data_IF_698040756711
#
_entry.id   IF_698040756711
#
_cell.length_a   1.000
_cell.length_b   1.000
_cell.length_c   1.000
_cell.angle_alpha   90.00
_cell.angle_beta   90.00
_cell.angle_gamma   90.00
#
_symmetry.space_group_name_H-M   'P 1'
#
loop_
_entity.id
_entity.type
_entity.pdbx_description
1 polymer ?
#
# COMPACT_ATOMS: atom_id res chain seq x y z
N UNK A 1 -45.39 5.90 -17.25
CA UNK A 1 -44.90 6.12 -18.92
C UNK A 1 -43.86 6.78 -19.33
N UNK A 2 -42.67 6.05 -19.33
CA UNK A 2 -41.92 5.24 -19.38
C UNK A 2 -40.75 5.02 -18.94
N UNK A 3 -40.39 3.36 -18.66
CA UNK A 3 -39.41 3.21 -18.30
C UNK A 3 -38.53 3.14 -19.60
N UNK A 4 -36.92 3.91 -19.78
CA UNK A 4 -35.86 3.43 -20.23
C UNK A 4 -35.42 2.49 -20.15
N UNK A 5 -35.60 1.50 -20.52
CA UNK A 5 -34.38 -0.17 -20.69
C UNK A 5 -33.63 0.51 -21.48
N UNK A 6 -32.50 0.13 -20.68
CA UNK A 6 -31.19 0.46 -21.59
C UNK A 6 -30.79 -0.85 -21.72
N UNK A 7 -31.15 -0.75 -23.20
CA UNK A 7 -30.45 -2.47 -23.82
C UNK A 7 -28.99 -2.69 -22.68
N UNK A 8 -28.79 -3.90 -22.24
CA UNK A 8 -27.15 -4.53 -22.09
C UNK A 8 -26.87 -5.19 -23.25
N UNK A 9 -26.55 -4.58 -23.98
CA UNK A 9 -25.40 -5.41 -24.92
C UNK A 9 -24.42 -6.23 -24.07
N UNK A 10 -25.25 -7.37 -23.83
CA UNK A 10 -24.61 -8.20 -22.78
C UNK A 10 -23.44 -9.05 -23.67
N UNK A 11 -22.14 -8.03 -23.65
CA UNK A 11 -21.14 -9.06 -23.59
C UNK A 11 -20.70 -10.33 -22.75
N UNK A 12 -20.64 -11.24 -23.64
CA UNK A 12 -21.09 -12.67 -23.59
C UNK A 12 -19.65 -13.05 -22.43
N UNK A 13 -19.62 -12.75 -21.09
CA UNK A 13 -18.52 -12.80 -20.17
C UNK A 13 -18.12 -13.66 -19.65
N UNK A 14 -18.95 -14.91 -20.26
CA UNK A 14 -18.56 -15.98 -19.91
C UNK A 14 -17.61 -16.95 -20.51
N UNK A 15 -17.20 -16.28 -21.80
CA UNK A 15 -15.86 -16.82 -22.85
C UNK A 15 -14.98 -15.95 -22.82
N UNK A 16 -14.97 -14.98 -21.86
CA UNK A 16 -13.91 -13.85 -22.01
C UNK A 16 -12.61 -14.54 -20.78
N UNK A 17 -11.29 -14.40 -20.85
CA UNK A 17 -10.59 -14.57 -20.17
C UNK A 17 -10.24 -13.17 -18.69
N UNK A 18 -9.74 -13.08 -18.16
CA UNK A 18 -9.38 -12.23 -17.27
C UNK A 18 -8.60 -10.98 -17.96
N UNK A 19 -7.37 -11.61 -18.72
CA UNK A 19 -6.64 -10.17 -19.09
C UNK A 19 -7.76 -9.69 -20.40
N UNK A 20 -8.42 -10.49 -21.23
CA UNK A 20 -9.49 -10.06 -21.88
C UNK A 20 -10.56 -8.98 -21.51
N UNK A 21 -10.84 -8.99 -20.29
CA UNK A 21 -11.74 -8.15 -19.11
C UNK A 21 -10.95 -7.16 -18.82
N UNK A 22 -9.38 -7.09 -18.61
CA UNK A 22 -8.72 -6.20 -18.23
C UNK A 22 -8.92 -5.10 -19.37
N UNK A 23 -7.89 -5.70 -20.15
CA UNK A 23 -8.03 -5.05 -21.66
C UNK A 23 -9.35 -4.46 -21.94
N UNK A 24 -10.43 -4.48 -22.55
CA UNK A 24 -11.98 -4.43 -22.17
C UNK A 24 -12.12 -2.90 -21.37
N UNK A 25 -11.43 -2.96 -20.47
CA UNK A 25 -11.58 -1.65 -19.43
C UNK A 25 -10.85 -0.96 -19.69
N UNK A 26 -9.47 -1.05 -20.13
CA UNK A 26 -8.23 -0.09 -20.18
C UNK A 26 -8.84 0.44 -21.53
N UNK A 27 -9.17 -0.26 -22.25
CA UNK A 27 -9.64 0.33 -23.56
C UNK A 27 -10.97 1.45 -23.38
N UNK A 28 -11.94 0.66 -23.08
CA UNK A 28 -12.66 2.00 -22.06
C UNK A 28 -12.77 3.25 -21.53
N UNK A 29 -11.61 2.94 -20.58
CA UNK A 29 -10.64 4.20 -19.91
C UNK A 29 -10.24 5.33 -20.79
N UNK A 30 -9.59 4.35 -22.03
CA UNK A 30 -8.58 5.34 -22.75
C UNK A 30 -9.84 5.83 -23.42
N UNK A 31 -10.40 5.48 -24.31
CA UNK A 31 -11.62 5.93 -24.52
C UNK A 31 -12.72 7.28 -24.76
N UNK A 32 -12.86 6.93 -22.67
CA UNK A 32 -13.26 8.02 -22.18
C UNK A 32 -12.84 9.13 -22.02
N UNK A 33 -11.05 8.98 -22.31
CA UNK A 33 -10.46 10.21 -22.03
C UNK A 33 -10.67 11.15 -22.95
N UNK A 34 -10.90 10.68 -24.43
CA UNK A 34 -11.82 11.47 -25.11
C UNK A 34 -13.26 12.08 -24.94
N UNK A 35 -13.69 11.96 -24.09
CA UNK A 35 -15.30 12.31 -23.91
C UNK A 35 -15.38 13.63 -23.86
N UNK A 36 -16.68 14.32 -24.14
CA UNK A 36 -16.59 15.88 -24.02
C UNK A 36 -17.93 15.74 -23.49
N UNK A 37 -18.49 15.02 -23.04
CA UNK A 37 -19.48 15.52 -21.81
C UNK A 37 -18.80 16.25 -20.43
N UNK A 38 -19.60 17.32 -20.50
CA UNK A 38 -19.41 18.28 -19.11
C UNK A 38 -19.06 17.57 -17.79
N UNK A 39 -19.88 16.42 -17.65
CA UNK A 39 -20.23 15.85 -16.39
C UNK A 39 -19.25 14.81 -16.38
N UNK A 40 -18.49 14.29 -17.16
CA UNK A 40 -17.68 13.13 -17.30
C UNK A 40 -16.38 13.95 -16.97
N UNK A 41 -16.33 14.89 -17.65
CA UNK A 41 -14.98 15.49 -18.08
C UNK A 41 -14.31 16.11 -16.57
N UNK A 42 -14.84 16.52 -16.04
CA UNK A 42 -14.55 16.96 -14.28
C UNK A 42 -14.05 15.34 -13.42
N UNK A 43 -14.55 14.35 -13.90
CA UNK A 43 -13.97 12.63 -13.04
C UNK A 43 -13.43 12.42 -14.05
N UNK A 44 -13.22 12.16 -15.51
CA UNK A 44 -11.99 11.49 -16.09
C UNK A 44 -10.41 12.70 -15.55
N UNK A 45 -10.67 13.42 -15.14
CA UNK A 45 -9.09 13.97 -14.47
C UNK A 45 -8.71 12.72 -13.41
N UNK A 46 -9.57 12.02 -12.69
CA UNK A 46 -9.56 11.02 -11.84
C UNK A 46 -8.95 9.80 -12.65
N UNK A 47 -10.06 9.47 -13.44
CA UNK A 47 -10.50 7.99 -14.10
C UNK A 47 -9.31 7.81 -15.34
N UNK A 48 -9.08 8.95 -15.81
CA UNK A 48 -8.24 8.88 -17.05
C UNK A 48 -7.02 10.38 -17.49
N UNK A 49 -6.13 10.37 -16.45
CA UNK A 49 -5.68 11.72 -15.97
C UNK A 49 -4.55 11.79 -17.19
N UNK A 50 -4.73 13.08 -17.92
CA UNK A 50 -3.44 13.72 -18.89
C UNK A 50 -2.45 13.44 -19.02
N UNK A 51 -1.78 12.78 -20.13
CA UNK A 51 -0.31 12.65 -19.58
C UNK A 51 -0.14 10.58 -18.91
N UNK A 52 -1.25 10.19 -18.58
CA UNK A 52 -0.78 8.84 -18.17
C UNK A 52 -1.74 7.90 -18.88
N UNK A 53 -1.57 6.64 -18.97
CA UNK A 53 -2.42 5.59 -18.91
C UNK A 53 -2.99 4.22 -17.81
N UNK A 54 -4.41 4.35 -18.51
CA UNK A 54 -4.62 3.45 -17.12
C UNK A 54 -4.25 2.17 -17.44
N UNK A 55 -3.64 1.32 -16.29
CA UNK A 55 -3.82 0.02 -16.04
C UNK A 55 -4.76 -0.46 -15.74
N UNK A 56 -4.94 -1.55 -16.08
CA UNK A 56 -6.45 -2.32 -14.76
C UNK A 56 -5.67 -3.65 -14.49
N UNK A 57 -6.50 -4.36 -13.25
CA UNK A 57 -5.89 -5.63 -12.76
C UNK A 57 -7.52 -5.95 -12.04
N UNK A 58 -7.66 -7.38 -12.52
CA UNK A 58 -8.91 -8.06 -11.46
C UNK A 58 -8.46 -8.52 -10.35
N UNK A 59 -8.22 -8.56 -9.12
CA UNK A 59 -8.01 -9.30 -7.67
C UNK A 59 -8.46 -9.71 -7.61
N UNK A 60 -8.71 -10.75 -6.66
CA UNK A 60 -9.61 -11.44 -5.63
C UNK A 60 -9.67 -10.98 -4.13
N UNK A 61 -10.57 -10.99 -3.62
CA UNK A 61 -10.46 -10.68 -2.44
C UNK A 61 -9.23 -10.20 -1.09
N UNK A 62 -8.56 -11.38 -1.26
CA UNK A 62 -7.16 -11.48 -1.00
C UNK A 62 -6.13 -10.09 -1.23
N UNK A 63 -6.81 -9.68 -2.38
CA UNK A 63 -5.88 -8.89 -3.28
C UNK A 63 -4.85 -9.04 -3.62
N UNK A 64 -4.83 -10.22 -4.55
CA UNK A 64 -3.92 -10.73 -5.29
C UNK A 64 -4.73 -10.53 -7.00
N UNK A 65 -4.07 -10.27 -7.67
CA UNK A 65 -4.32 -10.49 -9.33
C UNK A 65 -4.89 -12.03 -9.66
N UNK A 66 -5.75 -11.74 -10.28
CA UNK A 66 -6.11 -13.24 -10.67
C UNK A 66 -5.24 -13.81 -11.95
N UNK A 67 -5.81 -15.18 -11.73
CA UNK A 67 -4.75 -15.84 -13.22
C UNK A 67 -4.84 -15.52 -14.30
N UNK A 68 -4.33 -15.15 -15.31
CA UNK A 68 -3.69 -14.64 -16.60
C UNK A 68 -4.84 -15.94 -17.58
N UNK A 69 -4.97 -17.17 -16.88
CA UNK A 69 -5.28 -18.14 -17.48
C UNK A 69 -6.57 -18.77 -16.92
N UNK A 70 -7.00 -17.73 -16.20
CA UNK A 70 -8.43 -18.21 -15.37
C UNK A 70 -9.65 -17.10 -16.24
N UNK A 71 -10.80 -17.88 -16.39
CA UNK A 71 -12.29 -16.83 -17.05
C UNK A 71 -12.31 -15.97 -16.53
N UNK A 72 -13.17 -14.92 -16.78
CA UNK A 72 -13.50 -13.82 -16.32
C UNK A 72 -15.03 -13.99 -15.15
N UNK A 73 -15.27 -15.01 -15.47
CA UNK A 73 -16.59 -15.76 -14.73
C UNK A 73 -16.00 -16.06 -13.11
N UNK A 74 -14.56 -16.31 -12.63
CA UNK A 74 -14.32 -16.31 -11.72
C UNK A 74 -13.73 -14.73 -10.78
N UNK A 75 -14.21 -14.21 -11.56
CA UNK A 75 -13.96 -12.47 -11.07
C UNK A 75 -15.83 -12.11 -10.52
N UNK A 76 -16.29 -12.06 -9.01
CA UNK A 76 -17.48 -11.40 -8.48
C UNK A 76 -17.04 -10.05 -8.07
N UNK A 77 -17.90 -9.50 -8.71
CA UNK A 77 -18.35 -7.81 -7.81
C UNK A 77 -18.34 -7.77 -6.49
N UNK A 78 -19.05 -8.98 -6.08
CA UNK A 78 -19.22 -8.92 -4.64
C UNK A 78 -18.06 -9.03 -3.33
N UNK A 79 -17.23 -10.08 -3.96
CA UNK A 79 -16.03 -10.52 -3.12
C UNK A 79 -14.64 -9.93 -4.03
N UNK A 80 -14.71 -9.28 -5.22
CA UNK A 80 -13.27 -9.23 -5.75
C UNK A 80 -13.43 -7.93 -6.01
N UNK A 81 -12.17 -7.36 -6.58
CA UNK A 81 -11.98 -5.84 -6.30
C UNK A 81 -11.24 -5.49 -7.80
N UNK A 82 -11.47 -4.39 -8.61
CA UNK A 82 -10.70 -3.83 -9.94
C UNK A 82 -9.70 -2.94 -9.18
N UNK A 83 -8.35 -3.09 -9.72
CA UNK A 83 -7.37 -1.77 -9.05
C UNK A 83 -7.20 -1.16 -10.47
N UNK A 84 -7.44 0.07 -10.75
CA UNK A 84 -7.13 0.79 -11.50
C UNK A 84 -5.14 1.83 -11.09
N UNK A 85 -4.09 1.61 -11.55
CA UNK A 85 -3.09 2.82 -11.45
C UNK A 85 -2.79 3.54 -12.81
N UNK A 86 -1.89 4.64 -12.66
CA UNK A 86 -1.47 5.56 -14.13
C UNK A 86 -0.13 5.08 -14.07
N UNK A 87 0.01 5.07 -15.40
CA UNK A 87 1.60 4.84 -15.77
C UNK A 87 1.71 6.80 -16.48
N UNK A 88 3.08 7.03 -16.73
CA UNK A 88 2.80 7.80 -17.71
C UNK A 88 3.32 7.63 -18.74
N UNK A 89 2.79 8.20 -19.80
CA UNK A 89 2.45 8.27 -21.54
C UNK A 89 3.90 8.59 -21.82
N UNK A 90 5.05 8.20 -22.29
CA UNK A 90 6.22 9.00 -22.73
C UNK A 90 7.20 9.32 -21.65
N UNK A 91 8.29 8.55 -21.45
CA UNK A 91 9.01 8.91 -20.60
C UNK A 91 10.29 10.11 -20.58
N UNK A 92 9.26 11.19 -20.56
CA UNK A 92 10.26 12.40 -20.53
C UNK A 92 9.85 13.47 -19.32
N UNK A 93 10.83 13.39 -18.64
CA UNK A 93 10.03 13.87 -17.39
C UNK A 93 9.57 15.53 -17.68
N UNK A 94 8.10 15.64 -17.15
CA UNK A 94 7.45 17.11 -17.65
C UNK A 94 8.08 17.85 -16.69
N UNK A 95 8.31 19.09 -17.10
CA UNK A 95 9.25 20.50 -16.71
C UNK A 95 7.68 20.85 -15.23
N UNK A 96 8.34 21.31 -14.44
CA UNK A 96 7.12 21.57 -12.98
C UNK A 96 6.39 22.59 -13.62
N UNK A 97 4.81 22.40 -14.15
CA UNK A 97 4.01 22.80 -14.68
C UNK A 97 4.22 24.33 -13.32
N UNK A 98 4.46 25.13 -13.59
CA UNK A 98 4.14 26.68 -12.40
C UNK A 98 2.56 26.59 -12.27
N UNK A 99 2.39 26.20 -10.69
CA UNK A 99 1.00 26.71 -10.01
C UNK A 99 1.18 28.02 -9.99
N UNK A 100 0.14 28.68 -11.14
CA UNK A 100 -0.56 30.12 -10.80
C UNK A 100 -1.47 30.40 -9.46
N UNK A 101 -0.50 30.69 -8.20
CA UNK A 101 -1.45 30.88 -7.20
C UNK A 101 -1.76 32.26 -7.70
N UNK A 102 -3.98 31.90 -6.99
CA UNK A 102 -4.52 32.24 -7.38
C UNK A 102 -3.74 33.78 -6.51
N UNK A 103 -4.16 35.04 -7.32
CA UNK A 103 -4.32 36.47 -6.70
C UNK A 103 -4.88 37.25 -5.44
N UNK A 104 -3.98 37.85 -5.01
CA UNK A 104 -5.05 38.76 -3.90
C UNK A 104 -3.89 39.87 -3.26
N UNK A 105 -4.35 41.01 -3.41
CA UNK A 105 -3.50 42.26 -3.76
C UNK A 105 -3.25 42.68 -2.23
N UNK A 106 -2.02 42.92 -2.54
CA UNK A 106 -1.30 44.26 -1.39
C UNK A 106 0.31 44.76 -1.90
N UNK A 107 0.02 45.98 -2.28
CA UNK A 107 1.13 46.66 -2.83
C UNK A 107 2.26 46.63 -1.88
N UNK A 108 3.79 46.32 -3.05
CA UNK A 108 4.81 47.44 -2.71
C UNK A 108 5.93 46.79 -3.79
N UNK A 109 6.25 48.06 -4.64
CA UNK A 109 7.80 47.87 -5.59
C UNK A 109 9.15 47.45 -4.55
N UNK A 110 9.56 47.12 -4.68
CA UNK A 110 11.06 46.98 -5.10
C UNK A 110 12.50 45.86 -5.42
N UNK A 111 12.55 46.21 -6.46
CA UNK A 111 13.78 45.52 -6.88
C UNK A 111 15.46 44.58 -6.00
N UNK A 112 15.36 43.65 -6.72
CA UNK A 112 17.19 43.24 -6.77
C UNK A 112 17.22 42.72 -5.98
N UNK A 113 18.58 41.54 -6.66
CA UNK A 113 19.04 40.12 -6.19
C UNK A 113 19.30 38.85 -4.79
N UNK A 114 18.68 38.09 -5.48
CA UNK A 114 19.72 37.19 -5.11
C UNK A 114 20.54 37.10 -3.64
N UNK A 115 20.19 35.81 -3.01
CA UNK A 115 20.91 34.89 -2.71
C UNK A 115 20.13 33.87 -1.50
N UNK A 116 19.04 33.47 -2.10
CA UNK A 116 18.34 32.30 -1.01
C UNK A 116 19.59 31.06 -1.72
N UNK A 117 20.17 31.35 -0.50
CA UNK A 117 20.97 29.47 -0.66
C UNK A 117 19.81 28.48 -1.19
N UNK A 118 19.99 28.12 -1.55
CA UNK A 118 19.71 26.55 -2.11
C UNK A 118 20.10 25.68 -1.31
N UNK A 119 19.29 25.81 0.22
CA UNK A 119 19.65 24.89 0.96
C UNK A 119 19.59 23.22 -0.05
N UNK A 120 20.39 22.39 0.27
CA UNK A 120 21.06 21.56 -0.27
C UNK A 120 19.74 20.14 -0.24
N UNK A 121 19.23 20.04 -1.68
CA UNK A 121 17.92 19.21 -1.72
C UNK A 121 18.53 17.63 -1.66
N UNK A 122 18.55 17.36 0.19
CA UNK A 122 19.85 16.55 0.48
C UNK A 122 18.84 15.08 1.37
N UNK A 123 19.04 14.35 1.75
CA UNK A 123 17.95 13.06 2.72
C UNK A 123 17.17 13.65 3.87
N UNK A 124 15.85 14.16 3.66
CA UNK A 124 15.12 14.34 4.84
C UNK A 124 13.96 13.71 4.37
N UNK A 125 13.57 13.77 2.90
CA UNK A 125 12.34 12.99 2.62
C UNK A 125 12.61 11.34 2.96
N UNK A 126 13.48 10.99 2.87
CA UNK A 126 13.99 9.25 3.40
C UNK A 126 13.93 9.17 4.51
N UNK A 127 14.41 9.44 5.38
CA UNK A 127 14.08 9.95 7.01
C UNK A 127 12.06 10.04 6.68
N UNK A 128 11.74 10.93 6.72
CA UNK A 128 9.84 11.19 7.20
C UNK A 128 9.37 9.56 6.42
N UNK A 129 9.88 9.44 5.41
CA UNK A 129 9.42 7.99 4.77
C UNK A 129 9.51 6.44 5.55
N UNK A 130 11.08 6.49 5.93
CA UNK A 130 11.59 5.39 6.64
C UNK A 130 10.06 5.65 8.24
N UNK A 131 10.21 6.74 8.86
CA UNK A 131 9.15 7.20 9.92
C UNK A 131 7.70 6.64 9.84
N UNK A 132 7.46 7.08 8.43
CA UNK A 132 5.89 6.40 7.99
C UNK A 132 6.02 5.27 7.73
N UNK A 133 7.15 4.31 7.50
CA UNK A 133 7.45 2.89 7.28
C UNK A 133 7.44 2.09 8.94
N UNK A 134 7.73 3.04 9.80
CA UNK A 134 7.92 2.41 11.27
C UNK A 134 6.21 1.98 11.69
N UNK A 135 6.16 3.39 11.43
CA UNK A 135 4.44 3.80 12.15
C UNK A 135 3.36 2.73 11.26
N UNK A 136 4.01 2.46 10.31
CA UNK A 136 3.07 0.96 9.38
C UNK A 136 3.42 -0.18 10.22
N UNK A 137 4.62 -0.37 10.39
CA UNK A 137 5.51 -1.85 11.23
C UNK A 137 4.86 -2.11 12.42
N UNK A 138 4.91 -0.79 13.31
CA UNK A 138 3.90 -0.98 14.84
C UNK A 138 2.40 -1.26 14.51
N UNK A 139 1.79 -0.44 13.82
CA UNK A 139 0.39 -1.10 13.39
C UNK A 139 0.26 -2.22 12.78
N UNK A 140 1.16 -3.20 12.26
CA UNK A 140 1.19 -4.00 11.96
C UNK A 140 1.18 -5.31 12.97
N UNK A 141 2.32 -5.15 13.60
CA UNK A 141 2.44 -5.71 15.00
C UNK A 141 1.63 -5.60 16.06
N UNK A 142 0.45 -4.17 16.14
CA UNK A 142 -0.24 -4.54 17.26
C UNK A 142 -1.46 -5.37 16.73
N UNK A 143 -1.82 -5.98 15.48
CA UNK A 143 -2.70 -6.73 14.60
C UNK A 143 -2.56 -8.03 15.04
N UNK A 144 -2.11 -8.32 16.59
CA UNK A 144 -1.67 -9.90 17.26
C UNK A 144 -0.99 -10.82 16.72
N UNK A 145 -0.50 -10.28 15.21
CA UNK A 145 0.09 -11.49 14.10
C UNK A 145 1.42 -12.08 15.24
N UNK A 146 1.64 -13.44 15.51
CA UNK A 146 2.80 -14.02 16.50
C UNK A 146 4.39 -13.34 15.30
N UNK A 147 4.41 -13.14 14.10
CA UNK A 147 5.31 -12.50 13.29
C UNK A 147 4.79 -11.61 11.93
N UNK A 148 5.29 -10.73 11.72
CA UNK A 148 4.99 -10.01 10.31
C UNK A 148 5.83 -10.94 9.16
N UNK A 149 6.00 -11.25 8.40
CA UNK A 149 6.01 -11.92 7.18
C UNK A 149 6.66 -10.71 6.34
N UNK A 150 7.71 -10.70 5.98
CA UNK A 150 8.35 -9.23 4.91
C UNK A 150 7.36 -9.33 3.77
N UNK A 151 7.40 -10.61 2.70
CA UNK A 151 6.61 -10.34 1.90
C UNK A 151 4.64 -9.67 2.06
N UNK A 152 4.09 -10.33 3.05
CA UNK A 152 3.15 -10.35 3.14
C UNK A 152 2.89 -8.58 3.75
N UNK A 153 3.77 -7.99 5.00
CA UNK A 153 4.00 -6.72 4.69
C UNK A 153 3.71 -5.29 3.67
N UNK A 154 5.10 -6.09 2.88
CA UNK A 154 5.36 -4.96 1.26
C UNK A 154 3.84 -5.12 0.53
N UNK A 155 3.67 -6.61 0.59
CA UNK A 155 2.48 -6.95 -0.92
C UNK A 155 1.16 -6.67 -0.14
N UNK A 156 0.41 -6.94 0.85
CA UNK A 156 -0.69 -7.06 1.24
C UNK A 156 -1.12 -5.57 2.23
N UNK A 157 0.00 -5.56 3.61
CA UNK A 157 -0.55 -4.53 4.20
C UNK A 157 -0.09 -3.32 3.89
N UNK A 158 0.92 -2.76 3.42
CA UNK A 158 1.67 -1.31 2.89
C UNK A 158 0.45 -1.17 1.71
N UNK A 159 0.25 -1.07 0.60
CA UNK A 159 -0.68 -0.95 -0.49
C UNK A 159 -2.07 -0.39 0.35
N UNK A 160 -2.45 -0.92 1.47
CA UNK A 160 -3.90 -0.29 2.88
C UNK A 160 -3.17 0.62 3.14
N UNK A 161 -2.05 1.47 2.73
CA UNK A 161 -1.52 2.86 3.77
C UNK A 161 -2.05 4.01 3.02
N UNK A 162 -2.01 5.00 3.12
CA UNK A 162 -2.30 6.18 2.28
C UNK A 162 -0.92 7.22 1.93
N UNK A 163 0.34 6.56 2.40
CA UNK A 163 1.18 7.21 1.56
C UNK A 163 1.60 7.69 0.53
N UNK A 164 2.53 8.77 0.36
CA UNK A 164 3.00 8.88 -1.24
C UNK A 164 3.55 7.98 -2.02
N UNK A 165 4.98 7.32 -1.15
CA UNK A 165 5.98 6.79 -1.83
C UNK A 165 5.11 5.63 -1.58
N UNK A 166 4.10 5.30 -1.25
CA UNK A 166 3.60 3.51 -0.91
C UNK A 166 2.70 3.21 -2.63
N UNK A 167 2.70 4.52 -3.61
CA UNK A 167 1.53 3.70 -4.59
C UNK A 167 2.64 2.62 -5.79
N UNK A 168 4.27 2.94 -5.65
CA UNK A 168 5.13 2.55 -6.22
C UNK A 168 5.69 1.30 -5.50
N UNK A 169 5.52 -0.02 -6.41
CA UNK A 169 6.33 -1.25 -5.30
C UNK A 169 7.75 -1.04 -5.60
N UNK A 170 8.49 -0.14 -6.79
CA UNK A 170 9.90 0.35 -6.38
C UNK A 170 10.28 0.71 -5.14
N UNK A 171 9.47 2.25 -5.51
CA UNK A 171 9.65 3.12 -3.96
C UNK A 171 9.42 2.16 -2.92
N UNK A 172 8.36 1.37 -2.23
CA UNK A 172 8.18 0.57 -1.30
C UNK A 172 9.56 -0.31 -0.74
N UNK A 173 9.73 -1.01 -2.01
CA UNK A 173 11.33 -1.73 -1.97
C UNK A 173 12.57 -1.26 -1.71
N UNK A 174 12.06 -0.15 -2.32
CA UNK A 174 13.49 0.94 -1.70
C UNK A 174 13.82 1.43 -0.12
N UNK A 175 12.51 1.84 -0.03
CA UNK A 175 12.27 2.72 1.26
C UNK A 175 12.14 1.20 2.55
N UNK A 176 11.91 0.57 2.13
CA UNK A 176 11.91 -0.85 3.04
C UNK A 176 13.12 -1.43 3.34
N UNK A 177 14.17 -1.51 1.95
CA UNK A 177 15.81 -1.79 1.90
C UNK A 177 16.40 -0.81 2.99
N UNK A 178 16.20 0.20 3.01
CA UNK A 178 16.82 1.44 3.32
C UNK A 178 16.39 0.73 4.90
N UNK A 179 15.25 0.85 5.51
CA UNK A 179 15.33 0.62 6.76
C UNK A 179 15.47 -0.66 7.27
N UNK A 180 15.78 -1.65 6.53
CA UNK A 180 16.65 -3.05 7.02
C UNK A 180 18.50 -2.19 7.34
N UNK A 181 19.04 -1.71 6.40
CA UNK A 181 20.16 -1.02 6.25
C UNK A 181 20.01 -0.40 7.45
N UNK A 182 19.53 0.54 7.59
CA UNK A 182 19.83 1.29 9.24
C UNK A 182 19.22 0.38 9.89
N UNK A 183 19.11 -0.78 10.17
CA UNK A 183 18.61 -1.15 11.56
C UNK A 183 17.40 -0.94 12.37
N UNK A 184 16.33 -0.26 11.95
CA UNK A 184 15.41 0.06 12.39
C UNK A 184 14.37 -0.87 11.77
N UNK A 185 14.82 -1.67 10.82
CA UNK A 185 13.61 -2.88 10.63
C UNK A 185 14.57 -3.71 10.80
N UNK A 186 14.51 -4.91 11.63
CA UNK A 186 15.22 -6.18 11.45
C UNK A 186 14.64 -7.34 11.23
N UNK A 187 15.09 -8.08 10.55
CA UNK A 187 14.62 -9.37 9.19
C UNK A 187 15.13 -10.44 10.20
N UNK A 188 14.68 -11.20 10.31
CA UNK A 188 14.92 -13.10 10.79
C UNK A 188 14.13 -14.16 9.54
N UNK A 189 14.50 -15.73 10.10
CA UNK A 189 13.96 -16.54 8.85
C UNK A 189 13.28 -17.40 10.12
N UNK A 190 12.18 -18.26 9.83
CA UNK A 190 11.54 -18.79 10.40
C UNK A 190 10.45 -19.61 9.32
N UNK A 191 10.47 -21.11 9.92
CA UNK A 191 9.98 -21.86 8.82
C UNK A 191 8.38 -21.53 8.68
N UNK A 192 8.52 -21.45 7.38
CA UNK A 192 6.56 -21.34 6.91
C UNK A 192 5.93 -22.63 7.45
N UNK A 193 4.80 -22.03 8.19
CA UNK A 193 3.75 -23.22 8.56
C UNK A 193 3.53 -24.25 7.40
N UNK A 194 3.17 -23.60 6.20
CA UNK A 194 2.44 -24.13 4.91
C UNK A 194 3.53 -25.04 4.23
N UNK A 195 4.41 -24.62 4.39
CA UNK A 195 6.34 -25.20 3.58
C UNK A 195 7.13 -25.02 4.17
N UNK A 196 7.60 -25.91 5.16
CA UNK A 196 8.85 -26.01 5.99
C UNK A 196 10.31 -26.00 5.40
N UNK A 197 10.26 -26.69 3.89
CA UNK A 197 11.10 -26.27 3.50
C UNK A 197 11.70 -25.09 2.49
N UNK A 198 10.85 -24.35 3.04
CA UNK A 198 11.13 -23.22 2.00
C UNK A 198 10.79 -21.74 3.37
N UNK A 199 11.16 -21.10 4.04
CA UNK A 199 11.72 -20.52 5.30
C UNK A 199 10.77 -19.04 4.62
N UNK A 200 9.91 -18.34 5.53
CA UNK A 200 9.95 -16.92 5.05
C UNK A 200 10.63 -15.60 6.17
N UNK A 201 11.12 -15.05 5.38
CA UNK A 201 11.39 -13.94 6.06
C UNK A 201 10.39 -12.86 7.08
N UNK A 202 10.93 -13.11 8.42
CA UNK A 202 10.13 -12.45 8.74
C UNK A 202 10.25 -11.19 9.14
N UNK A 203 9.64 -9.39 9.25
CA UNK A 203 10.27 -8.18 9.78
C UNK A 203 9.43 -8.12 11.46
N UNK A 204 10.76 -7.45 11.83
CA UNK A 204 10.40 -6.63 13.22
C UNK A 204 11.04 -5.27 13.47
N UNK A 205 10.32 -4.09 13.95
CA UNK A 205 10.26 -2.95 14.04
C UNK A 205 11.50 -2.66 15.88
N UNK A 206 12.79 -1.96 15.47
CA UNK A 206 13.85 -2.38 16.53
C UNK A 206 13.46 -0.81 16.85
N UNK A 207 12.59 -0.58 17.71
CA UNK A 207 11.94 -0.08 18.65
C UNK A 207 13.42 1.00 19.13
N UNK A 208 14.34 0.29 19.56
CA UNK A 208 15.39 1.39 19.90
C UNK A 208 16.02 2.37 19.18
N UNK A 209 15.80 1.73 17.90
CA UNK A 209 16.56 2.67 16.32
C UNK A 209 15.76 3.43 15.94
N UNK A 210 14.53 3.22 16.12
CA UNK A 210 13.13 3.90 15.16
C UNK A 210 13.16 5.22 16.28
N UNK A 211 13.63 4.84 17.79
CA UNK A 211 13.13 6.29 18.54
C UNK A 211 12.07 6.63 18.96
N UNK A 212 11.18 5.04 18.86
CA UNK A 212 10.23 4.93 19.50
C UNK A 212 9.50 4.59 20.53
N UNK A 213 9.48 5.56 21.84
CA UNK A 213 9.06 4.90 23.08
C UNK A 213 8.88 2.85 23.02
N UNK A 214 9.48 2.68 24.36
CA UNK A 214 9.16 1.50 24.36
C UNK A 214 8.11 0.97 25.46
N UNK A 215 6.64 1.40 24.36
CA UNK A 215 5.26 2.04 25.25
C UNK A 215 4.62 0.11 24.85
N UNK A 216 4.62 -0.69 25.97
CA UNK A 216 3.38 -1.74 25.43
C UNK A 216 4.23 -2.78 24.88
N UNK A 217 4.85 -3.34 25.63
CA UNK A 217 5.17 -4.74 26.13
C UNK A 217 4.66 -4.87 27.78
N UNK A 218 3.65 -4.18 27.53
CA UNK A 218 2.85 -5.05 29.20
C UNK A 218 2.91 -6.77 29.04
N UNK A 219 3.34 -7.09 29.45
CA UNK A 219 3.58 -8.73 29.54
C UNK A 219 2.02 -8.60 30.47
N UNK A 220 1.38 -9.16 29.83
CA UNK A 220 -0.09 -9.96 30.35
C UNK A 220 0.13 -11.00 30.47
N UNK A 221 0.56 -11.88 31.89
CA UNK A 221 1.03 -13.29 32.00
C UNK A 221 -0.66 -14.12 31.50
N UNK A 222 -0.52 -14.86 31.10
CA UNK A 222 -1.84 -15.24 30.91
C UNK A 222 -1.79 -16.35 32.17
N UNK A 223 -3.24 -16.06 32.92
CA UNK A 223 -3.45 -16.12 34.04
C UNK A 223 -4.28 -17.82 34.05
N UNK A 224 -3.02 -18.96 33.59
CA UNK A 224 -3.57 -19.96 33.97
C UNK A 224 -4.37 -20.37 35.37
N UNK A 225 -5.96 -20.67 34.75
CA UNK A 225 -6.36 -21.16 35.71
C UNK A 225 -6.01 -23.01 36.94
N UNK A 226 -4.59 -22.91 37.15
CA UNK A 226 -4.29 -23.71 37.83
C UNK A 226 -3.27 -23.50 38.89
N UNK A 227 -3.14 -24.16 40.23
CA UNK A 227 -2.56 -23.58 41.25
C UNK A 227 -1.41 -23.15 40.93
N UNK A 228 -0.47 -22.06 41.76
CA UNK A 228 0.45 -21.71 41.49
C UNK A 228 1.57 -22.49 41.87
N UNK A 229 2.65 -22.67 40.98
CA UNK A 229 3.82 -23.33 41.16
C UNK A 229 4.63 -23.74 42.16
N UNK A 230 4.09 -22.39 43.03
CA UNK A 230 4.57 -22.34 44.53
C UNK A 230 4.11 -23.24 45.60
N UNK A 231 2.80 -23.68 45.15
CA UNK A 231 2.22 -24.12 45.87
C UNK A 231 2.77 -26.10 45.73
N UNK A 232 2.62 -26.37 44.58
CA UNK A 232 3.18 -27.75 44.34
C UNK A 232 4.72 -27.96 44.84
N UNK A 233 5.60 -27.25 44.52
CA UNK A 233 7.26 -27.33 45.27
C UNK A 233 7.23 -27.10 46.76
N UNK A 234 5.99 -26.48 47.64
CA UNK A 234 5.79 -26.83 49.08
C UNK A 234 5.06 -28.07 49.66
N UNK A 235 4.64 -28.74 48.66
CA UNK A 235 3.89 -29.97 48.95
C UNK A 235 5.27 -31.24 48.84
N UNK A 236 6.32 -31.02 47.96
CA UNK A 236 7.40 -32.36 47.64
C UNK A 236 8.45 -31.98 48.62
N UNK A 237 8.58 -31.30 49.21
CA UNK A 237 9.53 -30.88 50.73
C UNK A 237 9.12 -31.19 52.01
N UNK A 238 7.54 -31.51 52.22
CA UNK A 238 6.80 -31.95 53.21
C UNK A 238 6.95 -33.20 53.52
N UNK A 239 7.77 -34.32 53.17
CA UNK A 239 7.38 -35.23 53.09
C UNK A 239 9.15 -36.26 53.78
N UNK A 240 9.53 -35.94 54.60
CA UNK A 240 10.65 -36.58 55.56
C UNK A 240 9.99 -36.81 57.26
#
# INVERSE_FOLDING_TARGET
MKSARVAQAGVDVSSLSIPDAEEIIEEALNELSYSQDPGLVRALRFLAPPGYQAIVELCSENGRSKRRNATAETWSPEEDEVRIYFERIGGEEAAPRTVRTAARPAAAEHDADEDEVAEPMVPADLDARVRELCNALAEAERGGHAFIALKWFRDSFLPRKSYRWNQNPESRQAILAEAIQRGVVLTSKIANPKTPAYPTTTIRLNRAEAGIPEEAQRFHPVAVHGETLTAVLEEERGVL
#
